data_IF_571877139653
#
_entry.id   IF_571877139653
#
_cell.length_a   1.000
_cell.length_b   1.000
_cell.length_c   1.000
_cell.angle_alpha   90.00
_cell.angle_beta   90.00
_cell.angle_gamma   90.00
#
_symmetry.space_group_name_H-M   'P 1'
#
loop_
_entity.id
_entity.type
_entity.pdbx_description
1 polymer ?
#
# COMPACT_ATOMS: atom_id res chain seq x y z
N UNK A 1 31.24 -24.35 12.19
CA UNK A 1 29.64 -23.80 12.29
C UNK A 1 28.54 -22.51 12.39
N UNK A 2 29.62 -21.37 12.90
CA UNK A 2 29.08 -20.17 12.37
C UNK A 2 28.93 -19.71 10.78
N UNK A 3 29.64 -19.79 9.91
CA UNK A 3 29.75 -19.42 8.69
C UNK A 3 28.45 -20.11 7.54
N UNK A 4 28.35 -21.14 8.31
CA UNK A 4 26.82 -21.89 7.73
C UNK A 4 25.43 -21.28 8.30
N UNK A 5 25.72 -20.80 9.14
CA UNK A 5 23.94 -19.67 9.86
C UNK A 5 24.44 -18.34 9.31
N UNK A 6 25.56 -17.53 8.99
CA UNK A 6 25.30 -16.42 8.55
C UNK A 6 24.96 -16.55 6.92
N UNK A 7 25.67 -17.45 6.03
CA UNK A 7 25.01 -17.82 4.81
C UNK A 7 23.72 -17.94 4.45
N UNK A 8 22.70 -18.48 5.85
CA UNK A 8 21.82 -19.27 5.64
C UNK A 8 20.61 -17.53 5.76
N UNK A 9 21.39 -16.49 7.10
CA UNK A 9 20.49 -15.29 6.88
C UNK A 9 20.82 -14.39 5.80
N UNK A 10 21.76 -14.62 5.08
CA UNK A 10 22.06 -13.96 4.17
C UNK A 10 20.55 -14.08 2.50
N UNK A 11 21.13 -15.49 2.39
CA UNK A 11 20.17 -16.14 1.64
C UNK A 11 18.28 -15.91 1.64
N UNK A 12 17.85 -15.74 3.41
CA UNK A 12 16.88 -15.23 3.39
C UNK A 12 16.52 -13.94 3.29
N UNK A 13 17.39 -13.38 3.28
CA UNK A 13 17.52 -11.73 3.34
C UNK A 13 17.13 -11.61 1.60
N UNK A 14 18.31 -12.11 0.61
CA UNK A 14 17.94 -12.02 -0.82
C UNK A 14 16.61 -12.64 -1.22
N UNK A 15 15.83 -13.61 -0.78
CA UNK A 15 14.93 -14.18 -1.45
C UNK A 15 13.42 -13.35 -0.79
N UNK A 16 13.80 -12.54 0.65
CA UNK A 16 12.33 -11.71 1.53
C UNK A 16 12.31 -10.30 -0.08
N UNK A 17 14.12 -9.83 -0.40
CA UNK A 17 13.86 -8.65 -1.36
C UNK A 17 13.50 -8.80 -2.60
N UNK A 18 13.89 -10.17 -3.51
CA UNK A 18 13.01 -10.50 -4.35
C UNK A 18 11.53 -11.05 -4.60
N UNK A 19 11.31 -11.45 -3.35
CA UNK A 19 9.73 -11.19 -2.80
C UNK A 19 9.00 -9.45 -3.16
N UNK A 20 9.58 -9.03 -2.31
CA UNK A 20 9.11 -7.77 -2.17
C UNK A 20 9.06 -6.73 -3.81
N UNK A 21 10.34 -7.22 -4.39
CA UNK A 21 10.34 -6.65 -5.86
C UNK A 21 9.41 -7.11 -6.59
N UNK A 22 9.62 -8.56 -6.77
CA UNK A 22 8.42 -9.36 -7.87
C UNK A 22 6.84 -8.53 -7.49
N UNK A 23 6.60 -8.63 -5.76
CA UNK A 23 5.17 -8.30 -5.21
C UNK A 23 5.11 -6.67 -6.20
N UNK A 24 5.76 -5.40 -5.74
CA UNK A 24 5.52 -4.05 -6.48
C UNK A 24 5.48 -4.28 -8.02
N UNK A 25 6.63 -5.17 -8.51
CA UNK A 25 6.46 -5.41 -10.10
C UNK A 25 5.04 -5.56 -10.55
N UNK A 26 4.25 -7.03 -9.94
CA UNK A 26 2.85 -7.09 -9.68
C UNK A 26 1.88 -5.82 -9.81
N UNK A 27 2.31 -5.14 -9.06
CA UNK A 27 1.01 -4.14 -8.87
C UNK A 27 1.52 -2.91 -9.78
N UNK A 28 2.56 -2.72 -10.50
CA UNK A 28 2.50 -1.81 -11.35
C UNK A 28 2.21 -2.57 -12.45
N UNK A 29 2.33 -3.24 -13.14
CA UNK A 29 1.44 -4.30 -14.13
C UNK A 29 -0.11 -4.36 -14.32
N UNK A 30 -0.22 -4.87 -12.65
CA UNK A 30 -1.41 -4.25 -12.75
C UNK A 30 -2.22 -3.07 -12.67
N UNK A 31 -1.54 -2.01 -12.38
CA UNK A 31 -1.79 -0.59 -13.08
C UNK A 31 -1.78 -0.39 -14.66
N UNK A 32 -1.15 -0.52 -15.47
CA UNK A 32 -0.46 -0.64 -16.54
C UNK A 32 -1.47 -1.19 -17.32
N UNK A 33 -2.63 -2.67 -16.78
CA UNK A 33 -3.14 -3.66 -17.99
C UNK A 33 -4.43 -3.45 -17.24
N UNK A 34 -5.74 -2.41 -17.84
CA UNK A 34 -7.06 -2.03 -17.41
C UNK A 34 -7.36 -3.44 -17.99
N UNK A 35 -7.54 -4.53 -16.81
CA UNK A 35 -8.14 -5.97 -17.41
C UNK A 35 -9.42 -5.47 -16.66
N UNK A 36 -10.99 -5.71 -18.01
CA UNK A 36 -12.17 -5.46 -17.76
C UNK A 36 -12.62 -6.42 -16.77
N UNK A 37 -13.35 -5.75 -15.60
CA UNK A 37 -13.78 -6.78 -14.32
C UNK A 37 -13.02 -5.85 -12.99
N UNK A 38 -11.74 -5.69 -13.24
CA UNK A 38 -11.33 -5.16 -12.01
C UNK A 38 -11.73 -3.40 -12.00
N UNK A 39 -12.36 -2.82 -12.60
CA UNK A 39 -12.93 -1.18 -12.84
C UNK A 39 -14.27 -1.57 -12.47
N UNK A 40 -14.54 -0.42 -11.37
CA UNK A 40 -16.01 0.15 -10.92
C UNK A 40 -16.22 1.42 -11.46
N UNK A 41 -17.03 1.21 -12.31
CA UNK A 41 -17.71 3.20 -12.34
C UNK A 41 -17.02 3.57 -13.45
N UNK A 42 -15.83 3.11 -14.38
CA UNK A 42 -14.57 3.83 -14.93
C UNK A 42 -13.53 3.88 -13.74
N UNK A 43 -13.69 3.51 -12.56
CA UNK A 43 -12.96 3.88 -11.66
C UNK A 43 -12.07 2.53 -11.28
N UNK A 44 -10.32 2.80 -11.55
CA UNK A 44 -9.33 1.72 -11.23
C UNK A 44 -9.29 1.60 -9.80
N UNK A 45 -8.57 0.62 -8.94
CA UNK A 45 -8.33 0.40 -8.05
C UNK A 45 -6.62 0.67 -7.62
N UNK A 46 -6.36 1.12 -6.77
CA UNK A 46 -5.19 1.55 -6.56
C UNK A 46 -4.27 0.52 -5.75
N UNK A 47 -3.51 -0.45 -6.64
CA UNK A 47 -2.57 -1.50 -6.15
C UNK A 47 -1.60 -1.10 -5.54
N UNK A 48 -0.96 -0.01 -6.03
CA UNK A 48 0.25 0.47 -4.95
C UNK A 48 -0.31 1.21 -3.38
N UNK A 49 -1.61 1.40 -3.82
CA UNK A 49 -2.06 2.03 -2.37
C UNK A 49 -2.24 0.63 -1.13
N UNK A 50 -2.76 -0.61 -1.93
CA UNK A 50 -3.45 -1.90 -1.21
C UNK A 50 -1.75 -2.43 -0.69
N UNK A 51 -0.85 -2.33 -1.59
CA UNK A 51 0.61 -2.54 -1.46
C UNK A 51 1.23 -2.32 0.15
N UNK A 52 1.25 -0.99 0.06
CA UNK A 52 1.62 -0.26 1.27
C UNK A 52 0.86 -0.67 2.46
N UNK A 53 -0.35 -0.35 2.57
CA UNK A 53 -1.07 -0.82 3.89
C UNK A 53 -0.53 -2.43 3.95
N UNK A 54 -0.74 -3.21 2.96
CA UNK A 54 -0.99 -4.28 3.14
C UNK A 54 0.85 -4.65 4.15
N UNK A 55 1.94 -4.14 3.46
CA UNK A 55 3.22 -4.55 3.82
C UNK A 55 3.55 -4.08 4.96
N UNK A 56 2.72 -2.46 5.73
CA UNK A 56 3.11 -2.08 6.45
C UNK A 56 2.83 -2.08 8.00
N UNK A 57 1.55 -2.57 7.89
CA UNK A 57 0.92 -3.23 8.92
C UNK A 57 1.82 -3.56 10.14
N UNK A 58 3.12 -4.93 9.99
CA UNK A 58 3.68 -5.29 10.29
C UNK A 58 5.28 -4.19 10.69
N UNK A 59 5.39 -3.34 10.33
CA UNK A 59 6.34 -2.74 10.25
C UNK A 59 6.28 -1.24 10.92
N UNK A 60 7.58 -0.67 11.07
CA UNK A 60 7.61 -0.02 12.23
C UNK A 60 7.66 1.23 11.07
N UNK A 61 6.76 2.55 11.92
CA UNK A 61 6.56 3.88 11.36
C UNK A 61 7.74 4.19 10.66
N UNK A 62 9.02 4.23 10.29
CA UNK A 62 9.88 4.46 10.02
C UNK A 62 10.25 3.65 8.55
N UNK A 63 10.31 2.20 8.60
CA UNK A 63 10.12 1.45 7.48
C UNK A 63 8.60 1.66 6.95
N UNK A 64 7.69 2.16 7.22
CA UNK A 64 6.47 2.54 6.02
C UNK A 64 6.56 4.10 5.42
N UNK A 65 7.31 4.74 6.42
CA UNK A 65 7.79 6.18 5.48
C UNK A 65 8.29 6.16 4.22
N UNK A 66 9.61 4.96 4.37
CA UNK A 66 10.75 4.79 3.59
C UNK A 66 9.61 4.02 2.00
N UNK A 67 9.21 3.34 2.56
CA UNK A 67 8.18 2.59 1.53
C UNK A 67 7.02 3.20 1.02
N UNK A 68 6.54 4.26 1.69
CA UNK A 68 5.24 5.50 1.37
C UNK A 68 6.05 6.18 -0.18
N UNK A 69 7.65 6.52 0.45
CA UNK A 69 8.37 7.59 -0.81
C UNK A 69 8.33 7.06 -1.49
N UNK A 70 9.06 5.92 -1.61
CA UNK A 70 9.31 4.81 -2.89
C UNK A 70 8.46 4.61 -3.58
N UNK A 71 7.07 4.01 -2.97
CA UNK A 71 6.15 3.51 -4.12
C UNK A 71 5.36 5.33 -4.63
N UNK A 72 5.40 6.24 -3.49
CA UNK A 72 4.47 7.04 -4.25
C UNK A 72 5.86 7.87 -5.36
N UNK A 73 7.27 7.89 -5.37
CA UNK A 73 8.18 8.16 -6.69
C UNK A 73 7.48 7.24 -7.75
N UNK A 74 7.95 5.68 -7.56
CA UNK A 74 6.60 5.16 -8.64
C UNK A 74 5.71 5.60 -9.07
N UNK A 75 4.94 5.86 -8.67
CA UNK A 75 3.43 5.88 -8.87
C UNK A 75 3.24 7.24 -9.48
N UNK A 76 4.05 8.51 -8.98
CA UNK A 76 4.27 9.51 -9.89
C UNK A 76 5.23 9.40 -11.27
N UNK A 77 5.74 8.60 -11.13
CA UNK A 77 6.65 8.01 -12.19
C UNK A 77 5.83 7.65 -13.08
N UNK A 78 5.08 6.84 -13.20
CA UNK A 78 3.97 6.49 -14.12
C UNK A 78 2.74 6.93 -14.48
N UNK A 79 2.02 7.64 -13.89
CA UNK A 79 1.26 8.51 -14.18
C UNK A 79 1.17 10.31 -14.31
N UNK A 80 2.82 10.38 -14.21
CA UNK A 80 3.48 11.98 -14.12
C UNK A 80 2.34 12.35 -13.62
N UNK A 81 1.59 12.67 -12.82
CA UNK A 81 0.72 13.29 -11.94
C UNK A 81 1.13 14.43 -11.18
N UNK A 82 0.49 15.57 -11.60
CA UNK A 82 0.58 17.22 -10.65
C UNK A 82 -0.68 17.29 -9.98
N UNK A 83 -0.85 17.35 -8.73
CA UNK A 83 0.32 17.22 -7.98
C UNK A 83 0.66 15.82 -7.35
N UNK A 84 1.68 15.82 -6.71
CA UNK A 84 2.50 14.98 -6.08
C UNK A 84 1.79 13.76 -5.47
N UNK A 85 2.04 12.63 -5.43
CA UNK A 85 1.09 11.21 -4.30
C UNK A 85 1.97 11.08 -3.45
N UNK A 86 3.39 11.55 -3.27
CA UNK A 86 4.53 11.38 -2.58
C UNK A 86 3.78 11.35 -0.95
N UNK A 87 3.50 12.89 -0.67
CA UNK A 87 2.98 12.93 0.73
C UNK A 87 1.85 11.89 1.04
N UNK A 88 0.77 11.93 0.16
CA UNK A 88 -0.34 10.74 0.75
C UNK A 88 -0.11 9.55 0.83
N UNK A 89 1.00 9.09 0.36
CA UNK A 89 2.13 7.72 0.21
C UNK A 89 2.48 7.66 1.45
N UNK A 90 3.32 8.40 1.81
CA UNK A 90 4.03 8.50 2.94
C UNK A 90 3.41 8.71 4.30
N UNK A 91 2.11 9.55 4.82
CA UNK A 91 0.92 9.55 5.15
C UNK A 91 0.66 7.89 5.51
N UNK A 92 0.07 7.49 5.00
CA UNK A 92 -0.53 6.43 4.44
C UNK A 92 0.35 4.94 5.46
N UNK A 93 1.74 5.46 4.99
CA UNK A 93 2.55 3.88 4.79
C UNK A 93 2.76 4.54 6.48
N UNK A 94 3.10 5.85 7.22
CA UNK A 94 3.58 6.22 8.82
C UNK A 94 2.47 5.62 9.56
N UNK A 95 1.14 6.12 9.21
CA UNK A 95 -0.52 5.75 9.62
C UNK A 95 -0.78 4.61 10.04
N UNK A 96 -0.47 3.42 8.60
CA UNK A 96 -0.93 1.75 8.85
C UNK A 96 0.06 1.50 9.36
N UNK A 97 1.81 1.29 9.86
CA UNK A 97 2.15 1.34 10.40
C UNK A 97 2.48 1.40 12.09
N UNK A 98 1.93 2.32 12.59
CA UNK A 98 1.44 2.97 13.78
C UNK A 98 0.08 2.26 14.39
N UNK A 99 -1.19 1.40 13.30
CA UNK A 99 -1.94 0.68 13.68
C UNK A 99 -1.37 -0.82 14.31
N UNK A 100 0.01 -1.08 13.55
CA UNK A 100 0.84 -2.34 14.55
C UNK A 100 0.42 -2.73 15.96
N UNK A 101 -0.22 -1.62 16.46
CA UNK A 101 -0.33 -1.73 18.25
C UNK A 101 -1.56 -2.18 18.52
N UNK A 102 -2.76 -2.18 17.15
CA UNK A 102 -3.82 -3.16 18.02
C UNK A 102 -3.78 -4.62 17.28
N UNK A 103 -3.88 -5.47 18.35
CA UNK A 103 -3.86 -6.83 18.29
C UNK A 103 -5.28 -7.48 16.81
N UNK A 104 -5.77 -6.54 16.68
CA UNK A 104 -6.99 -7.15 16.23
C UNK A 104 -7.01 -6.77 14.60
N UNK A 105 -6.20 -5.82 13.77
CA UNK A 105 -5.72 -4.89 12.75
C UNK A 105 -5.82 -5.94 11.31
N UNK A 106 -5.24 -7.19 11.74
CA UNK A 106 -4.70 -8.24 10.74
C UNK A 106 -4.90 -9.87 10.25
N UNK A 107 -6.14 -9.50 11.69
CA UNK A 107 -6.69 -11.40 11.63
C UNK A 107 -7.57 -11.65 10.59
N UNK A 108 -8.48 -10.66 10.98
CA UNK A 108 -9.26 -10.50 10.08
C UNK A 108 -9.90 -10.01 8.71
N UNK A 109 -9.96 -10.78 7.77
CA UNK A 109 -10.40 -10.14 6.01
C UNK A 109 -10.67 -8.80 5.74
N UNK A 110 -12.39 -8.26 6.80
CA UNK A 110 -13.23 -7.64 7.13
C UNK A 110 -11.73 -6.51 7.36
N UNK A 111 -11.26 -6.24 8.70
CA UNK A 111 -10.61 -5.25 9.01
C UNK A 111 -9.68 -4.68 8.40
N UNK A 112 -8.71 -5.29 7.45
CA UNK A 112 -7.81 -5.10 6.87
C UNK A 112 -8.50 -4.45 5.43
N UNK A 113 -9.53 -5.36 4.78
CA UNK A 113 -10.60 -4.06 4.12
C UNK A 113 -10.64 -2.64 4.43
N UNK A 114 -10.98 -2.89 5.36
CA UNK A 114 -11.42 -1.27 6.29
C UNK A 114 -10.42 -0.14 6.92
N UNK A 115 -9.12 -0.88 6.80
CA UNK A 115 -7.98 -0.13 6.90
C UNK A 115 -7.85 0.41 5.92
N UNK A 116 -7.68 -0.63 4.49
CA UNK A 116 -7.45 -0.15 3.61
C UNK A 116 -8.29 1.20 2.64
N UNK A 117 -9.86 0.75 3.16
CA UNK A 117 -11.03 1.76 2.61
C UNK A 117 -10.62 3.56 3.35
N UNK A 118 -9.80 3.51 4.42
CA UNK A 118 -9.64 4.87 5.13
C UNK A 118 -8.61 5.36 4.37
N UNK A 119 -7.63 4.21 4.24
CA UNK A 119 -6.73 5.29 3.89
C UNK A 119 -6.57 5.38 2.29
N UNK A 120 -6.81 4.83 1.64
CA UNK A 120 -7.34 5.28 0.22
C UNK A 120 -8.18 6.50 0.29
N UNK A 121 -9.56 6.64 1.26
CA UNK A 121 -10.11 7.63 1.43
C UNK A 121 -9.34 9.06 2.07
N UNK A 122 -8.20 8.91 2.43
CA UNK A 122 -7.07 9.71 3.14
C UNK A 122 -6.12 9.84 2.00
N UNK A 123 -5.73 9.48 1.37
CA UNK A 123 -4.89 9.41 0.11
C UNK A 123 -5.19 10.03 -0.06
N UNK A 124 -7.01 10.50 -1.03
CA UNK A 124 -7.29 10.39 -2.07
C UNK A 124 -7.62 12.41 -1.61
N UNK A 125 -7.83 12.07 -0.39
CA UNK A 125 -8.39 13.96 0.28
C UNK A 125 -7.13 14.89 0.39
N UNK A 126 -5.92 14.20 1.11
CA UNK A 126 -4.68 14.33 0.47
C UNK A 126 -4.63 15.33 -0.89
N UNK A 127 -4.86 13.89 -1.45
CA UNK A 127 -4.33 14.71 -2.89
C UNK A 127 -5.38 15.95 -3.27
N UNK A 128 -6.44 15.74 -3.11
CA UNK A 128 -7.57 16.38 -3.62
C UNK A 128 -7.09 18.25 -3.09
N UNK A 129 -6.52 18.28 -1.49
CA UNK A 129 -5.91 19.31 -0.82
C UNK A 129 -5.00 20.02 -1.72
N UNK A 130 -3.87 18.93 -1.86
CA UNK A 130 -2.87 19.42 -2.61
C UNK A 130 -3.49 20.14 -4.10
N UNK A 131 -4.11 19.34 -4.76
CA UNK A 131 -4.59 20.10 -6.21
C UNK A 131 -5.65 21.16 -6.20
N UNK A 132 -6.28 21.51 -4.84
CA UNK A 132 -6.81 22.73 -4.43
C UNK A 132 -6.49 24.12 -4.27
N UNK A 133 -5.34 23.41 -3.63
CA UNK A 133 -3.90 24.64 -3.45
C UNK A 133 -3.39 24.85 -4.43
N UNK A 134 -2.59 23.92 -5.72
CA UNK A 134 -2.07 24.32 -6.93
C UNK A 134 -2.66 25.55 -7.92
N UNK A 135 -4.16 24.84 -7.64
CA UNK A 135 -5.12 25.68 -8.49
C UNK A 135 -6.36 26.46 -8.34
N UNK A 136 -6.08 27.19 -7.20
CA UNK A 136 -6.91 28.21 -6.83
C UNK A 136 -8.14 27.58 -6.67
N UNK A 137 -8.58 26.63 -6.71
CA UNK A 137 -10.21 25.97 -6.55
C UNK A 137 -10.80 26.03 -5.30
N UNK A 138 -11.87 26.18 -5.28
CA UNK A 138 -12.89 26.72 -4.03
C UNK A 138 -12.74 24.71 -3.96
N UNK A 139 -12.37 24.76 -2.32
CA UNK A 139 -12.31 22.88 -1.76
C UNK A 139 -13.78 22.43 -2.21
N UNK A 140 -14.59 22.98 -1.31
CA UNK A 140 -15.89 22.92 -1.45
C UNK A 140 -16.60 22.22 -3.10
N UNK A 141 -16.06 22.54 -3.72
CA UNK A 141 -16.83 22.40 -5.31
C UNK A 141 -15.99 21.26 -5.46
N UNK A 142 -14.65 21.41 -5.57
CA UNK A 142 -13.80 20.07 -5.83
C UNK A 142 -14.02 19.06 -4.91
N UNK A 143 -14.43 18.83 -3.59
CA UNK A 143 -14.86 17.60 -2.67
C UNK A 143 -16.45 17.24 -3.26
N UNK A 144 -17.08 18.18 -3.64
CA UNK A 144 -18.44 17.86 -4.03
C UNK A 144 -18.66 16.96 -5.57
N UNK A 145 -17.40 17.15 -6.35
CA UNK A 145 -17.40 16.64 -7.75
C UNK A 145 -16.61 15.32 -7.57
N UNK A 146 -15.73 15.35 -6.55
CA UNK A 146 -14.68 14.39 -6.67
C UNK A 146 -15.35 13.12 -5.07
N UNK A 147 -16.30 13.28 -4.81
CA UNK A 147 -16.69 12.95 -3.62
C UNK A 147 -17.25 11.08 -4.32
N UNK A 148 -17.66 11.22 -5.44
CA UNK A 148 -18.64 9.99 -5.32
C UNK A 148 -16.84 8.96 -5.59
N UNK A 149 -16.28 9.55 -6.85
CA UNK A 149 -15.02 9.03 -7.43
C UNK A 149 -13.60 8.81 -6.04
N UNK A 150 -14.08 9.36 -4.79
CA UNK A 150 -13.20 8.72 -3.77
C UNK A 150 -13.74 8.06 -2.81
N UNK A 151 -15.23 7.65 -3.05
CA UNK A 151 -15.84 6.71 -2.33
C UNK A 151 -15.50 5.50 -3.04
N UNK A 152 -16.25 5.64 -4.52
CA UNK A 152 -15.85 4.60 -5.06
C UNK A 152 -14.31 3.65 -5.26
N UNK A 153 -13.31 4.53 -5.59
CA UNK A 153 -11.93 4.23 -5.16
C UNK A 153 -11.50 3.63 -4.11
N UNK A 154 -11.90 4.10 -2.74
CA UNK A 154 -11.97 3.86 -1.48
C UNK A 154 -12.87 2.16 -1.16
N UNK A 155 -13.88 2.22 -2.62
CA UNK A 155 -14.62 0.29 -2.30
C UNK A 155 -13.53 -0.40 -2.89
N UNK A 156 -13.64 -0.05 -4.06
CA UNK A 156 -13.08 -1.02 -4.54
C UNK A 156 -11.75 -1.29 -4.48
N UNK A 157 -11.01 -0.26 -3.89
CA UNK A 157 -9.54 -0.36 -3.63
C UNK A 157 -9.55 -1.15 -2.42
N UNK A 158 -10.30 -1.29 -1.16
CA UNK A 158 -10.16 -2.06 -0.35
C UNK A 158 -11.31 -3.29 -0.27
N UNK A 159 -12.34 -3.55 -1.40
CA UNK A 159 -12.27 -5.19 -1.75
C UNK A 159 -11.51 -5.50 -2.29
N UNK A 160 -10.05 -5.44 -3.07
CA UNK A 160 -9.19 -6.00 -4.01
C UNK A 160 -7.90 -6.20 -2.35
N UNK A 161 -8.20 -5.51 -1.41
CA UNK A 161 -6.98 -5.42 -0.50
C UNK A 161 -6.69 -7.07 0.35
N UNK A 162 -7.89 -7.92 0.49
CA UNK A 162 -7.49 -8.85 1.23
C UNK A 162 -6.98 -10.34 0.26
N UNK A 163 -6.73 -9.94 -0.99
CA UNK A 163 -6.29 -10.84 -1.95
C UNK A 163 -4.52 -10.53 -2.07
N UNK A 164 -4.56 -9.49 -1.96
CA UNK A 164 -2.97 -9.34 -1.84
C UNK A 164 -2.76 -8.95 -0.56
N UNK A 165 -3.15 -9.22 0.71
CA UNK A 165 -2.91 -9.73 1.88
C UNK A 165 -2.30 -10.38 2.41
N UNK A 166 -3.15 -11.32 1.84
CA UNK A 166 -3.25 -12.85 2.48
C UNK A 166 -1.85 -13.29 2.05
N UNK A 167 -1.76 -13.34 0.95
CA UNK A 167 0.12 -14.02 0.26
C UNK A 167 1.25 -13.45 1.13
N UNK A 168 0.99 -11.56 1.12
CA UNK A 168 1.83 -11.33 1.80
C UNK A 168 1.93 -11.59 3.64
N UNK A 169 1.09 -11.25 4.39
CA UNK A 169 1.27 -11.96 5.23
C UNK A 169 1.30 -13.48 5.59
N UNK A 170 1.09 -14.14 4.93
CA UNK A 170 1.43 -15.55 5.07
C UNK A 170 3.28 -15.76 4.63
N UNK A 171 3.95 -14.95 3.95
CA UNK A 171 5.32 -15.03 3.37
C UNK A 171 5.80 -14.29 4.65
N UNK A 172 5.62 -13.11 5.46
CA UNK A 172 5.80 -12.72 5.97
C UNK A 172 6.11 -13.55 7.61
N UNK A 173 4.78 -14.35 7.98
CA UNK A 173 4.94 -15.82 8.89
C UNK A 173 5.77 -16.66 8.72
N UNK A 174 6.23 -17.12 7.36
CA UNK A 174 6.21 -18.35 7.31
C UNK A 174 8.30 -17.50 7.50
N UNK A 175 8.40 -16.70 6.92
CA UNK A 175 10.01 -15.80 6.87
C UNK A 175 10.44 -15.92 8.39
N UNK A 176 9.33 -15.44 9.28
CA UNK A 176 9.50 -15.22 10.71
C UNK A 176 9.93 -16.68 11.19
N UNK A 177 9.16 -17.99 11.28
CA UNK A 177 9.77 -19.06 11.41
C UNK A 177 10.87 -19.84 10.78
N UNK A 178 11.07 -19.51 9.86
CA UNK A 178 12.35 -19.63 9.32
C UNK A 178 13.35 -19.00 9.96
N UNK A 179 13.62 -17.95 10.68
CA UNK A 179 14.36 -17.06 11.03
C UNK A 179 14.97 -17.37 12.44
N UNK A 180 13.68 -18.07 13.26
CA UNK A 180 13.21 -18.59 14.32
C UNK A 180 14.17 -20.26 14.50
N UNK A 181 13.84 -21.01 13.37
CA UNK A 181 14.35 -22.12 13.20
C UNK A 181 16.36 -22.17 13.08
N UNK A 182 17.00 -21.09 12.81
CA UNK A 182 17.99 -20.62 12.22
C UNK A 182 18.82 -19.98 13.23
N UNK A 183 17.92 -19.44 14.01
CA UNK A 183 18.42 -19.00 15.27
C UNK A 183 19.29 -19.59 16.46
#
# INVERSE_FOLDING_TARGET
MQRHKQRSFDILKVINLLFITISIAVCIVLMLVNIPGMELLEVNPNWLLIWIVAWSINKTAWSGAIAGLMIGCIYDGITLSAPSHILSFVVVGVLTSSLKTQKYLGEDFISVAFVVFFMTFLSEAIFALQYGQEHSINLTDLLQKYQQVVVISAIITSLWSPAFYYPLNLWQKKLGLWRKKLS
#
